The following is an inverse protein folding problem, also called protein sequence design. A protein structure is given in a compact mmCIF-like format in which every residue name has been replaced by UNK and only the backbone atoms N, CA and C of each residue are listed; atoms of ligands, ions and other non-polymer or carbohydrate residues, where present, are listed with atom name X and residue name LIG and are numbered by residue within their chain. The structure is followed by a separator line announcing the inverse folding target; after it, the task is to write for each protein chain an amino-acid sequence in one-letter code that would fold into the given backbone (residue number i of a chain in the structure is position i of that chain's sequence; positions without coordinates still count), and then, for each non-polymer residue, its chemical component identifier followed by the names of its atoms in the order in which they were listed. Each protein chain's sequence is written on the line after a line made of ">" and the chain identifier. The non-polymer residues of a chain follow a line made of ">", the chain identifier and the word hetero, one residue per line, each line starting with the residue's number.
data_IF_151948178746
#
_entry.id   IF_151948178746
#
_cell.length_a   1.000
_cell.length_b   1.000
_cell.length_c   1.000
_cell.angle_alpha   90.00
_cell.angle_beta   90.00
_cell.angle_gamma   90.00
#
_symmetry.space_group_name_H-M   'P 1'
#
loop_
_entity.id
_entity.type
_entity.pdbx_description
1 polymer ?
#
# COMPACT_ATOMS: atom_id res chain seq x y z
N UNK A 1 -7.15 11.89 -15.74
CA UNK A 1 -6.70 10.78 -15.01
C UNK A 1 -6.55 11.49 -13.34
N UNK A 2 -7.08 10.76 -12.37
CA UNK A 2 -7.33 11.52 -11.06
C UNK A 2 -6.32 10.51 -9.79
N UNK A 3 -5.69 11.66 -9.98
CA UNK A 3 -4.59 10.78 -9.07
C UNK A 3 -4.76 10.48 -7.50
N UNK A 4 -4.80 9.01 -6.94
CA UNK A 4 -5.15 8.31 -5.62
C UNK A 4 -4.49 8.59 -4.46
N UNK A 5 -3.63 9.44 -5.09
CA UNK A 5 -2.21 8.82 -4.02
C UNK A 5 -0.76 8.50 -4.96
N UNK A 6 0.13 8.21 -3.42
CA UNK A 6 1.66 7.77 -3.91
C UNK A 6 2.20 6.69 -2.74
N UNK A 7 2.75 5.80 -3.24
CA UNK A 7 3.47 4.80 -2.54
C UNK A 7 4.70 5.00 -2.34
N UNK A 8 5.66 5.02 -1.16
CA UNK A 8 7.42 5.05 -1.51
C UNK A 8 7.89 3.67 -1.78
N UNK A 9 8.99 4.24 -2.51
CA UNK A 9 9.22 2.25 -2.48
C UNK A 9 9.99 1.94 -1.51
N UNK A 10 10.15 0.41 -1.19
CA UNK A 10 9.78 0.29 0.36
C UNK A 10 10.22 -1.06 0.13
N UNK A 11 11.13 -1.84 0.16
CA UNK A 11 11.98 -3.15 0.12
C UNK A 11 11.38 -4.13 0.35
N UNK A 12 10.46 -3.50 1.30
CA UNK A 12 9.73 -4.45 2.15
C UNK A 12 8.35 -5.52 1.04
N UNK A 13 8.08 -4.16 0.19
CA UNK A 13 7.44 -4.78 -0.67
C UNK A 13 7.17 -5.64 -1.61
N UNK A 14 8.70 -5.65 -2.29
CA UNK A 14 9.49 -6.76 -3.08
C UNK A 14 9.37 -8.15 -2.20
N UNK A 15 10.11 -8.07 -0.92
CA UNK A 15 10.25 -9.31 -0.27
C UNK A 15 9.21 -9.53 -0.26
N UNK A 16 7.92 -9.16 0.35
CA UNK A 16 6.59 -10.15 0.58
C UNK A 16 5.93 -10.03 -0.53
N UNK A 17 6.60 -9.68 -1.59
CA UNK A 17 5.86 -10.62 -2.70
C UNK A 17 6.67 -11.60 -3.14
N UNK A 18 7.62 -11.48 -3.16
CA UNK A 18 9.03 -13.03 -3.64
C UNK A 18 8.17 -14.18 -2.58
N UNK A 19 8.22 -13.71 -1.33
CA UNK A 19 7.51 -14.55 -0.51
C UNK A 19 6.17 -15.01 -0.26
N UNK A 20 5.19 -14.71 -1.30
CA UNK A 20 3.62 -14.87 -1.50
C UNK A 20 2.94 -14.04 -0.24
N UNK A 21 3.54 -13.40 0.55
CA UNK A 21 2.71 -12.80 1.83
C UNK A 21 2.22 -11.63 1.32
N UNK A 22 0.99 -11.14 1.19
CA UNK A 22 0.62 -9.67 1.24
C UNK A 22 1.10 -8.90 2.33
N UNK A 23 1.67 -7.56 1.64
CA UNK A 23 2.71 -6.46 2.01
C UNK A 23 2.11 -6.34 3.43
N UNK A 24 0.76 -5.72 2.93
CA UNK A 24 -0.36 -5.24 4.26
C UNK A 24 -0.40 -6.00 5.61
N UNK A 25 -0.23 -7.08 5.55
CA UNK A 25 -0.63 -8.12 6.78
C UNK A 25 0.42 -7.57 7.65
N UNK A 26 1.86 -7.86 7.47
CA UNK A 26 2.76 -7.55 7.97
C UNK A 26 2.94 -6.04 8.34
N UNK A 27 2.92 -5.10 7.27
CA UNK A 27 3.55 -3.76 7.39
C UNK A 27 3.00 -2.72 7.37
N UNK A 28 1.46 -3.14 7.56
CA UNK A 28 0.19 -1.82 8.26
C UNK A 28 0.94 -0.73 8.70
N UNK A 29 1.53 -0.88 9.95
CA UNK A 29 1.92 0.55 10.11
C UNK A 29 3.48 1.53 9.55
N UNK A 30 3.82 0.78 8.50
CA UNK A 30 5.22 1.59 7.59
C UNK A 30 4.31 2.09 6.73
N UNK A 31 5.16 3.25 6.32
CA UNK A 31 4.95 4.55 6.16
C UNK A 31 4.50 4.48 4.21
N UNK A 32 4.76 2.86 3.32
CA UNK A 32 4.36 1.94 2.32
C UNK A 32 2.83 2.11 2.50
N UNK A 33 3.09 1.18 4.36
CA UNK A 33 1.41 0.40 4.56
C UNK A 33 0.48 1.38 4.50
N UNK A 34 0.77 2.99 5.29
CA UNK A 34 -0.33 3.99 5.94
C UNK A 34 -1.00 4.21 3.96
N UNK A 35 -0.02 4.43 3.45
CA UNK A 35 -0.12 5.11 2.08
C UNK A 35 -0.79 4.30 1.08
N UNK A 36 -0.98 2.94 0.94
CA UNK A 36 -1.53 1.91 0.40
C UNK A 36 -3.36 2.10 1.27
N UNK A 37 -3.30 1.96 2.79
CA UNK A 37 -4.63 2.76 3.23
C UNK A 37 -5.26 3.91 2.72
N UNK A 38 -4.35 4.67 3.01
CA UNK A 38 -4.95 5.97 2.01
C UNK A 38 -5.45 5.85 0.85
N UNK A 39 -4.68 4.89 -0.43
CA UNK A 39 -5.28 4.77 -1.40
C UNK A 39 -6.68 3.82 -1.47
N UNK A 40 -6.79 3.25 -0.88
CA UNK A 40 -7.98 2.30 -0.36
C UNK A 40 -8.77 3.22 -0.29
N UNK A 41 -8.76 4.16 0.52
CA UNK A 41 -10.00 5.04 1.19
C UNK A 41 -10.38 5.84 0.01
N UNK A 42 -9.36 6.24 -0.75
CA UNK A 42 -9.79 7.16 -1.66
C UNK A 42 -10.31 6.75 -2.80
N UNK A 43 -10.20 5.10 -3.09
CA UNK A 43 -10.90 4.41 -3.88
C UNK A 43 -12.39 4.34 -3.55
N UNK A 44 -12.55 4.21 -2.47
CA UNK A 44 -14.08 4.14 -2.17
C UNK A 44 -14.78 4.96 -1.22
N UNK A 45 -14.06 5.92 -1.39
CA UNK A 45 -14.98 7.54 -1.18
C UNK A 45 -15.04 8.08 -2.52
N UNK A 46 -14.31 7.02 -3.77
CA UNK A 46 -14.97 7.46 -5.19
C UNK A 46 -15.88 6.62 -5.78
N UNK A 47 -16.27 5.00 -5.15
CA UNK A 47 -17.61 4.42 -5.24
C UNK A 47 -18.88 5.06 -5.03
#
# INVERSE_FOLDING_TARGET
>A
IDLLGRIPFDVQVVQSGDTGKPFIGENANTEAGKRFNEVADNIIEKL
#
